data_IF_383640714487
#
_entry.id   IF_383640714487
#
_cell.length_a   1.000
_cell.length_b   1.000
_cell.length_c   1.000
_cell.angle_alpha   90.00
_cell.angle_beta   90.00
_cell.angle_gamma   90.00
#
_symmetry.space_group_name_H-M   'P 1'
#
loop_
_entity.id
_entity.type
_entity.pdbx_description
1 polymer ?
#
# COMPACT_ATOMS: atom_id res chain seq x y z
N UNK A 1 -3.81 10.82 -17.19
CA UNK A 1 -3.56 11.19 -18.38
C UNK A 1 -4.49 9.45 -19.46
N UNK A 2 -5.46 8.88 -18.51
CA UNK A 2 -5.75 8.24 -19.88
C UNK A 2 -7.49 8.12 -19.24
N UNK A 3 -8.24 9.44 -19.54
CA UNK A 3 -9.44 9.83 -19.05
C UNK A 3 -9.85 8.85 -20.74
N UNK A 4 -10.27 7.41 -20.95
CA UNK A 4 -10.74 6.97 -21.91
C UNK A 4 -12.06 6.58 -21.31
N UNK A 5 -12.86 7.58 -22.08
CA UNK A 5 -14.41 7.44 -21.30
C UNK A 5 -15.06 6.31 -22.20
N UNK A 6 -16.40 6.11 -22.08
CA UNK A 6 -17.55 4.95 -23.02
C UNK A 6 -17.09 5.87 -24.36
N UNK A 7 -17.19 6.79 -24.39
CA UNK A 7 -17.61 7.33 -26.02
C UNK A 7 -15.93 7.51 -26.79
N UNK A 8 -14.52 7.05 -26.38
CA UNK A 8 -13.71 7.09 -27.06
C UNK A 8 -13.53 5.58 -27.58
N UNK A 9 -13.54 4.58 -26.60
CA UNK A 9 -13.77 3.13 -26.12
C UNK A 9 -15.07 2.59 -27.36
N UNK A 10 -15.97 3.63 -27.73
CA UNK A 10 -16.82 3.19 -28.84
C UNK A 10 -16.01 3.77 -29.90
N UNK A 11 -15.51 4.80 -29.94
CA UNK A 11 -15.00 5.27 -31.21
C UNK A 11 -13.66 4.48 -31.82
N UNK A 12 -13.28 4.10 -30.62
CA UNK A 12 -11.68 3.05 -31.17
C UNK A 12 -12.67 1.51 -31.55
N UNK A 13 -13.38 1.15 -30.77
CA UNK A 13 -14.31 0.28 -31.51
C UNK A 13 -14.91 -0.05 -32.69
N UNK A 14 -15.24 1.90 -33.43
CA UNK A 14 -16.26 1.91 -34.99
C UNK A 14 -15.00 1.51 -35.52
N UNK A 15 -13.61 2.71 -35.48
CA UNK A 15 -12.44 2.28 -36.14
C UNK A 15 -11.86 1.09 -36.32
N UNK A 16 -11.62 0.43 -35.39
CA UNK A 16 -11.23 -1.05 -35.34
C UNK A 16 -11.92 -2.21 -36.32
N UNK A 17 -13.26 -1.54 -36.42
CA UNK A 17 -14.45 -2.20 -37.38
C UNK A 17 -14.35 -2.12 -38.14
N UNK A 18 -14.37 -0.79 -38.60
CA UNK A 18 -13.75 -0.17 -40.21
C UNK A 18 -12.26 -0.47 -40.61
N UNK A 19 -11.25 -0.67 -40.04
CA UNK A 19 -9.85 -0.50 -40.24
C UNK A 19 -9.86 -2.53 -40.70
N UNK A 20 -10.25 -3.13 -39.64
CA UNK A 20 -9.67 -4.78 -39.51
C UNK A 20 -11.05 -5.23 -40.38
N UNK A 21 -12.28 -4.50 -40.07
CA UNK A 21 -13.46 -5.69 -40.55
C UNK A 21 -14.35 -5.91 -39.72
N UNK A 22 -15.43 -6.12 -39.03
CA UNK A 22 -16.26 -6.75 -38.40
C UNK A 22 -16.23 -8.17 -38.30
N UNK A 23 -15.78 -8.66 -39.44
CA UNK A 23 -15.77 -10.20 -39.51
C UNK A 23 -14.22 -10.77 -39.33
N UNK A 24 -13.24 -10.04 -39.18
CA UNK A 24 -11.62 -10.44 -38.99
C UNK A 24 -11.53 -9.59 -37.16
N UNK A 25 -11.97 -8.69 -36.68
CA UNK A 25 -11.86 -8.48 -35.67
C UNK A 25 -12.03 -9.80 -34.47
N UNK A 26 -13.32 -10.74 -34.77
CA UNK A 26 -13.37 -11.59 -33.32
C UNK A 26 -12.01 -12.63 -33.78
N UNK A 27 -11.94 -12.64 -35.05
CA UNK A 27 -10.58 -13.58 -35.17
C UNK A 27 -9.36 -13.27 -34.93
N UNK A 28 -9.14 -12.31 -35.04
CA UNK A 28 -7.99 -11.34 -34.13
C UNK A 28 -8.10 -11.67 -32.59
N UNK A 29 -8.47 -11.58 -32.06
CA UNK A 29 -8.86 -11.29 -30.74
C UNK A 29 -8.63 -12.76 -30.17
N UNK A 30 -9.48 -13.54 -31.07
CA UNK A 30 -9.01 -14.80 -30.61
C UNK A 30 -7.60 -15.33 -30.72
N UNK A 31 -7.22 -15.20 -31.60
CA UNK A 31 -5.46 -15.24 -32.03
C UNK A 31 -4.61 -14.74 -30.95
N UNK A 32 -4.88 -13.37 -30.81
CA UNK A 32 -4.18 -12.90 -29.70
C UNK A 32 -4.57 -13.29 -27.96
N UNK A 33 -5.33 -13.78 -28.03
CA UNK A 33 -6.18 -14.25 -26.47
C UNK A 33 -5.55 -15.61 -26.49
N UNK A 34 -5.63 -16.48 -27.41
CA UNK A 34 -5.20 -17.75 -27.24
C UNK A 34 -3.32 -17.73 -27.10
N UNK A 35 -2.65 -16.57 -27.93
CA UNK A 35 -0.95 -16.42 -27.60
C UNK A 35 -0.60 -15.90 -25.98
N UNK A 36 -1.41 -14.86 -25.71
CA UNK A 36 -1.82 -14.46 -24.05
C UNK A 36 -1.92 -15.82 -22.98
N UNK A 37 -2.93 -16.44 -23.43
CA UNK A 37 -3.43 -17.53 -22.84
C UNK A 37 -2.13 -18.92 -22.54
N UNK A 38 -1.44 -18.77 -23.88
CA UNK A 38 0.09 -20.01 -23.79
C UNK A 38 1.01 -19.55 -23.20
N UNK A 39 1.30 -18.11 -23.15
CA UNK A 39 1.92 -17.33 -22.57
C UNK A 39 1.96 -17.34 -20.93
N UNK A 40 0.68 -16.92 -20.79
CA UNK A 40 -0.19 -17.32 -18.65
C UNK A 40 0.21 -18.51 -18.63
N UNK A 41 -0.26 -19.59 -19.86
CA UNK A 41 0.07 -21.19 -19.32
C UNK A 41 1.63 -21.20 -18.83
N UNK A 42 2.80 -21.07 -19.55
CA UNK A 42 3.76 -20.99 -19.66
C UNK A 42 4.69 -20.44 -18.56
N UNK A 43 4.12 -19.30 -17.99
CA UNK A 43 4.41 -18.51 -16.32
C UNK A 43 3.92 -19.25 -15.53
N UNK A 44 2.71 -19.52 -15.63
CA UNK A 44 2.18 -20.47 -14.46
C UNK A 44 2.74 -22.10 -14.44
N UNK A 45 3.35 -22.31 -15.38
CA UNK A 45 3.91 -23.68 -15.49
C UNK A 45 5.49 -23.45 -14.65
N UNK A 46 6.30 -22.45 -14.95
CA UNK A 46 7.60 -21.97 -14.59
C UNK A 46 7.09 -21.60 -12.51
N UNK A 47 5.70 -20.74 -12.15
CA UNK A 47 5.60 -20.21 -10.92
C UNK A 47 5.63 -22.04 -10.56
N UNK A 48 4.96 -23.38 -11.14
CA UNK A 48 4.50 -24.34 -10.19
C UNK A 48 6.00 -25.27 -10.62
N UNK A 49 7.09 -24.78 -11.23
CA UNK A 49 7.94 -25.86 -11.19
C UNK A 49 9.06 -25.13 -9.87
N UNK A 50 9.11 -23.80 -10.17
CA UNK A 50 9.88 -22.87 -9.12
C UNK A 50 8.95 -23.39 -8.10
N UNK A 51 7.66 -23.09 -7.32
CA UNK A 51 6.73 -23.55 -6.46
C UNK A 51 7.26 -25.34 -5.96
N UNK A 52 7.28 -26.03 -6.66
CA UNK A 52 8.12 -27.63 -6.77
C UNK A 52 9.22 -27.69 -6.08
N UNK A 53 10.03 -27.05 -6.56
CA UNK A 53 11.37 -27.01 -6.45
C UNK A 53 11.99 -26.08 -4.96
N UNK A 54 11.60 -24.68 -4.54
CA UNK A 54 11.24 -24.31 -4.01
C UNK A 54 10.37 -24.68 -2.28
N UNK A 55 8.97 -26.01 -2.42
CA UNK A 55 8.92 -26.67 -1.40
C UNK A 55 9.01 -27.65 -1.09
N UNK A 56 10.73 -27.56 -1.72
CA UNK A 56 11.90 -28.62 -0.65
C UNK A 56 12.18 -27.92 0.42
N UNK A 57 12.60 -26.84 0.42
CA UNK A 57 12.83 -26.31 2.19
C UNK A 57 13.41 -24.86 2.45
N UNK A 58 12.70 -23.66 1.48
CA UNK A 58 13.71 -22.12 2.29
C UNK A 58 12.24 -21.22 2.10
N UNK A 59 11.17 -21.06 0.93
CA UNK A 59 11.25 -20.08 0.56
C UNK A 59 9.17 -19.85 0.95
N UNK A 60 8.41 -20.29 1.98
CA UNK A 60 7.19 -20.61 3.16
C UNK A 60 7.50 -20.01 4.45
N UNK A 61 8.96 -19.90 5.25
CA UNK A 61 9.27 -19.61 6.57
C UNK A 61 9.48 -18.16 6.54
N UNK A 62 10.33 -17.65 5.07
CA UNK A 62 11.05 -16.64 5.21
C UNK A 62 9.75 -14.98 4.85
N UNK A 63 8.66 -15.55 4.24
CA UNK A 63 8.17 -14.06 3.52
C UNK A 63 6.58 -14.33 4.07
N UNK A 64 6.27 -14.72 5.03
CA UNK A 64 4.26 -14.84 5.32
C UNK A 64 4.13 -14.27 7.08
N UNK A 65 5.31 -15.18 7.99
CA UNK A 65 4.59 -14.73 9.31
C UNK A 65 5.40 -13.83 10.30
N UNK A 66 6.65 -13.99 10.22
CA UNK A 66 7.96 -13.38 11.20
C UNK A 66 8.12 -11.93 11.06
N UNK A 67 8.54 -11.76 10.09
CA UNK A 67 9.10 -10.68 9.97
C UNK A 67 8.31 -9.64 9.79
N UNK A 68 6.93 -9.70 9.03
CA UNK A 68 6.10 -8.54 9.42
C UNK A 68 5.18 -7.95 10.17
N UNK A 69 4.26 -9.38 11.07
CA UNK A 69 3.92 -9.34 12.31
C UNK A 69 4.72 -9.10 13.32
N UNK A 70 5.37 -9.32 13.61
CA UNK A 70 6.72 -8.54 14.74
C UNK A 70 7.26 -7.61 14.60
N UNK A 71 7.24 -6.76 13.26
CA UNK A 71 7.32 -5.63 13.05
C UNK A 71 6.36 -4.52 13.66
N UNK A 72 5.82 -4.94 12.82
CA UNK A 72 4.18 -4.02 13.64
C UNK A 72 3.59 -4.24 14.85
N UNK A 73 4.07 -5.14 15.73
CA UNK A 73 3.90 -5.32 17.02
C UNK A 73 5.03 -4.24 17.84
N UNK A 74 6.33 -4.18 17.19
CA UNK A 74 7.13 -3.66 17.54
C UNK A 74 6.73 -1.72 17.24
N UNK A 75 6.10 -1.74 16.15
CA UNK A 75 5.82 -0.27 15.57
C UNK A 75 4.67 0.01 16.92
N UNK A 76 3.42 -0.61 16.94
CA UNK A 76 2.63 -0.28 18.41
C UNK A 76 3.29 0.13 20.05
N UNK A 77 3.93 -0.92 19.70
CA UNK A 77 4.41 -0.69 21.28
C UNK A 77 5.61 0.36 21.59
N UNK A 78 6.20 1.10 20.77
CA UNK A 78 6.86 2.06 20.54
C UNK A 78 6.03 3.22 20.25
N UNK A 79 5.04 3.34 19.15
CA UNK A 79 3.57 4.70 19.49
C UNK A 79 3.11 4.50 20.99
N UNK A 80 2.97 3.55 21.20
CA UNK A 80 1.58 3.32 22.96
C UNK A 80 3.21 4.49 23.70
N UNK A 81 4.65 3.86 23.78
CA UNK A 81 5.67 4.34 24.82
C UNK A 81 5.95 5.70 24.44
N UNK A 82 5.89 6.33 22.96
CA UNK A 82 5.46 7.65 22.61
C UNK A 82 4.75 8.51 22.88
N UNK A 83 3.23 8.28 22.97
CA UNK A 83 1.98 8.61 23.36
C UNK A 83 2.03 8.93 25.02
N UNK A 84 2.61 8.18 25.45
CA UNK A 84 2.62 8.06 26.97
C UNK A 84 3.72 9.17 27.22
N UNK A 85 4.44 9.03 26.80
CA UNK A 85 6.06 10.03 27.15
C UNK A 85 5.32 11.24 26.54
N UNK A 86 4.82 11.65 25.59
CA UNK A 86 4.23 12.57 24.79
C UNK A 86 3.07 13.58 25.69
N UNK A 87 2.26 12.84 26.85
CA UNK A 87 1.34 12.76 27.53
C UNK A 87 1.94 13.18 29.07
N UNK A 88 2.81 12.62 29.57
CA UNK A 88 3.43 13.10 30.62
C UNK A 88 4.22 14.48 30.53
N UNK A 89 5.32 14.66 29.40
CA UNK A 89 5.98 15.70 29.05
C UNK A 89 4.61 17.18 29.00
N UNK A 90 3.67 16.94 28.14
CA UNK A 90 2.57 17.95 28.48
C UNK A 90 2.36 18.03 29.49
N UNK A 91 1.93 17.01 30.35
CA UNK A 91 0.91 16.99 31.73
C UNK A 91 2.20 17.82 32.83
N UNK A 92 3.82 17.82 32.41
CA UNK A 92 4.67 18.34 33.56
C UNK A 92 4.37 20.01 33.05
N UNK A 93 4.75 19.95 31.94
CA UNK A 93 5.13 21.39 31.42
C UNK A 93 3.77 22.13 32.17
N UNK A 94 2.47 21.72 31.57
CA UNK A 94 1.37 22.64 31.64
C UNK A 94 1.12 22.56 33.23
N UNK A 95 1.59 21.77 34.24
CA UNK A 95 1.53 22.09 35.91
C UNK A 95 3.00 23.13 36.23
N UNK A 96 4.18 22.67 35.52
CA UNK A 96 4.97 23.89 35.66
C UNK A 96 4.43 24.99 35.18
N UNK A 97 3.60 25.57 33.90
CA UNK A 97 3.36 26.88 33.65
C UNK A 97 2.47 27.18 34.73
N UNK A 98 1.48 26.19 35.49
CA UNK A 98 0.60 26.65 36.13
C UNK A 98 1.03 27.43 36.78
N UNK A 99 2.14 26.46 37.93
CA UNK A 99 3.02 26.85 39.42
C UNK A 99 3.41 28.09 38.64
N UNK A 100 4.01 28.71 37.69
CA UNK A 100 4.67 30.20 37.23
C UNK A 100 3.65 30.90 36.85
N UNK A 101 2.32 31.05 36.47
CA UNK A 101 1.11 31.32 36.74
C UNK A 101 0.69 31.99 37.76
N UNK A 102 0.92 30.80 39.02
CA UNK A 102 0.82 31.52 40.15
C UNK A 102 1.85 31.78 41.34
N UNK A 103 3.15 32.23 40.89
CA UNK A 103 3.91 32.76 41.13
C UNK A 103 3.61 34.37 41.31
N UNK A 104 3.46 34.69 42.75
CA UNK A 104 3.21 36.22 43.16
C UNK A 104 3.49 37.04 42.53
N UNK A 105 3.55 38.39 41.76
CA UNK A 105 4.24 39.26 41.70
C UNK A 105 4.17 40.36 42.72
N UNK A 106 4.95 39.75 43.68
CA UNK A 106 5.33 40.82 44.65
C UNK A 106 6.61 41.45 44.04
N UNK A 107 6.54 42.35 43.44
CA UNK A 107 7.90 43.31 43.07
C UNK A 107 7.45 44.36 43.12
N UNK A 108 6.50 45.16 43.53
CA UNK A 108 6.30 46.55 43.51
C UNK A 108 5.99 47.11 44.50
N UNK A 109 6.56 48.45 45.13
CA UNK A 109 6.56 49.04 46.37
C UNK A 109 6.72 48.39 48.15
N UNK A 110 8.23 49.28 48.06
CA UNK A 110 8.53 50.86 48.02
C UNK A 110 7.79 51.38 49.89
N UNK A 111 8.61 51.76 50.57
CA UNK A 111 8.64 52.37 51.65
C UNK A 111 9.24 51.73 52.81
#
# INVERSE_FOLDING_TARGET
MFDIGFAELLLVAIVGLLVLGPERLPEAIRTCSAWLARLKRGFDKVKADVERELNTDEIRTQLRSDAIVSSFEKDRQQLEALDRQAQSTNTELLDDLAKLEQAPSLAESGG
#
